data_IF_484510472856
#
_entry.id   IF_484510472856
#
_cell.length_a   1.000
_cell.length_b   1.000
_cell.length_c   1.000
_cell.angle_alpha   90.00
_cell.angle_beta   90.00
_cell.angle_gamma   90.00
#
_symmetry.space_group_name_H-M   'P 1'
#
loop_
_entity.id
_entity.type
_entity.pdbx_description
1 polymer ?
#
# COMPACT_ATOMS: atom_id res chain seq x y z
N UNK A 1 13.21 0.47 -12.11
CA UNK A 1 13.31 0.64 -13.15
C UNK A 1 14.75 1.01 -13.18
N UNK A 2 15.40 1.65 -12.43
CA UNK A 2 16.81 1.97 -12.79
C UNK A 2 17.49 1.18 -12.40
N UNK A 3 17.79 0.37 -11.51
CA UNK A 3 18.18 -0.60 -10.90
C UNK A 3 18.50 -1.93 -11.96
N UNK A 4 17.54 -2.42 -13.15
CA UNK A 4 17.23 -3.12 -13.65
C UNK A 4 17.45 -2.67 -15.11
N UNK A 5 16.85 -2.03 -15.31
CA UNK A 5 16.87 -1.13 -16.82
C UNK A 5 17.71 -0.09 -16.84
N UNK A 6 18.41 0.33 -16.30
CA UNK A 6 19.30 1.40 -16.01
C UNK A 6 18.91 2.87 -16.67
N UNK A 7 17.60 2.91 -16.45
CA UNK A 7 16.97 4.12 -16.31
C UNK A 7 15.32 4.18 -15.62
N UNK A 8 15.23 5.19 -14.77
CA UNK A 8 14.06 5.39 -13.91
C UNK A 8 13.23 5.76 -14.81
N UNK A 9 12.84 6.39 -15.82
CA UNK A 9 12.24 6.70 -16.63
C UNK A 9 11.78 5.42 -17.61
N UNK A 10 12.02 4.46 -17.47
CA UNK A 10 11.44 2.82 -18.66
C UNK A 10 10.39 2.62 -17.44
N UNK A 11 9.30 2.92 -17.30
CA UNK A 11 8.23 2.64 -16.32
C UNK A 11 7.02 3.01 -17.27
N UNK A 12 6.26 2.01 -17.23
CA UNK A 12 4.68 1.86 -17.87
C UNK A 12 3.96 2.26 -17.15
N UNK A 13 3.23 3.73 -16.58
CA UNK A 13 2.28 3.07 -15.23
C UNK A 13 0.71 2.47 -15.76
N UNK A 14 0.01 1.49 -15.19
CA UNK A 14 -0.79 1.44 -15.62
C UNK A 14 -2.26 1.48 -14.59
N UNK A 15 -2.50 2.40 -14.09
CA UNK A 15 -4.00 2.26 -13.16
C UNK A 15 -5.02 1.69 -12.68
N UNK A 16 -4.83 1.08 -11.96
CA UNK A 16 -6.46 -0.10 -12.11
C UNK A 16 -6.97 -0.13 -10.66
N UNK A 17 -8.29 -0.33 -10.99
CA UNK A 17 -9.04 -0.42 -9.58
C UNK A 17 -8.16 -1.46 -8.21
N UNK A 18 -8.88 -1.22 -7.19
CA UNK A 18 -8.67 -2.71 -6.47
C UNK A 18 -9.16 -3.92 -6.79
N UNK A 19 -10.16 -4.07 -7.78
CA UNK A 19 -10.71 -5.41 -8.23
C UNK A 19 -9.80 -5.75 -9.16
N UNK A 20 -9.30 -4.82 -10.31
CA UNK A 20 -8.74 -5.24 -11.47
C UNK A 20 -7.30 -5.82 -11.01
N UNK A 21 -6.85 -5.41 -10.27
CA UNK A 21 -4.84 -5.37 -10.15
C UNK A 21 -4.67 -6.81 -10.12
N UNK A 22 -5.25 -7.85 -9.27
CA UNK A 22 -4.44 -8.80 -8.82
C UNK A 22 -4.56 -9.71 -10.79
N UNK A 23 -6.06 -9.40 -11.27
CA UNK A 23 -5.83 -10.02 -13.02
C UNK A 23 -4.92 -9.77 -13.58
N UNK A 24 -4.83 -8.10 -13.53
CA UNK A 24 -3.61 -7.38 -14.22
C UNK A 24 -2.09 -7.54 -14.04
N UNK A 25 -2.01 -8.33 -12.98
CA UNK A 25 -0.80 -9.05 -12.67
C UNK A 25 -1.02 -10.71 -13.35
N UNK A 26 -1.74 -11.18 -13.01
CA UNK A 26 -1.62 -12.85 -13.19
C UNK A 26 -1.80 -12.99 -14.78
N UNK A 27 -2.20 -11.88 -15.57
CA UNK A 27 -2.07 -11.72 -16.90
C UNK A 27 -0.93 -11.36 -17.83
N UNK A 28 -0.15 -10.63 -16.94
CA UNK A 28 1.41 -9.97 -17.47
C UNK A 28 1.56 -8.50 -18.16
N UNK A 29 -0.45 -8.61 -17.78
CA UNK A 29 -0.48 -6.38 -17.69
C UNK A 29 0.19 -5.88 -17.37
N UNK A 30 0.25 -6.18 -16.13
CA UNK A 30 1.83 -5.53 -15.48
C UNK A 30 2.62 -6.34 -14.59
N UNK A 31 3.83 -5.88 -14.69
CA UNK A 31 5.37 -7.20 -14.12
C UNK A 31 4.72 -6.60 -12.22
N UNK A 32 4.87 -5.60 -11.57
CA UNK A 32 4.90 -4.94 -10.26
C UNK A 32 3.19 -4.68 -10.30
N UNK A 33 2.73 -5.30 -8.91
CA UNK A 33 1.70 -4.45 -8.27
C UNK A 33 2.10 -3.31 -7.33
N UNK A 34 1.91 -2.19 -7.35
CA UNK A 34 2.77 -1.21 -6.29
C UNK A 34 1.46 -0.63 -6.03
N UNK A 35 0.76 -1.00 -5.12
CA UNK A 35 -0.39 0.13 -4.45
C UNK A 35 -0.35 -0.32 -2.88
N UNK A 36 -1.54 0.19 -2.47
CA UNK A 36 -1.73 -0.58 -0.71
C UNK A 36 -2.30 -1.55 -1.21
N UNK A 37 -1.56 -2.75 -1.59
CA UNK A 37 -1.96 -4.16 -1.45
C UNK A 37 -1.68 -5.22 0.12
N UNK A 38 -2.26 -5.16 0.63
CA UNK A 38 -2.58 -5.75 2.20
C UNK A 38 -1.98 -7.62 1.56
N UNK A 39 -0.76 -7.87 2.19
CA UNK A 39 -0.17 -9.46 2.15
C UNK A 39 -1.08 -10.18 2.84
N UNK A 40 -1.78 -10.90 2.19
CA UNK A 40 -2.75 -11.91 3.07
C UNK A 40 -2.76 -13.65 2.72
N UNK A 41 -2.62 -14.61 3.11
CA UNK A 41 -2.50 -15.84 3.23
C UNK A 41 -3.20 -16.22 2.19
N UNK A 42 -4.92 -15.56 1.79
CA UNK A 42 -4.96 -16.07 0.53
C UNK A 42 -4.45 -15.81 -1.06
N UNK A 43 -4.18 -14.00 -0.87
CA UNK A 43 -3.33 -13.59 -1.94
C UNK A 43 -2.00 -14.74 -2.27
N UNK A 44 -1.79 -14.82 -1.35
CA UNK A 44 -0.17 -15.10 -1.88
C UNK A 44 -0.71 -16.64 -2.00
N UNK A 45 -1.18 -17.34 -1.15
CA UNK A 45 -0.96 -18.96 -1.58
C UNK A 45 -1.86 -19.01 -2.96
N UNK A 46 -3.65 -18.33 -2.89
CA UNK A 46 -4.08 -19.09 -3.83
C UNK A 46 -4.24 -17.96 -5.31
N UNK A 47 -3.50 -17.25 -5.40
CA UNK A 47 -3.36 -16.19 -6.83
C UNK A 47 -2.36 -16.26 -7.38
N UNK A 48 -1.12 -17.26 -7.18
CA UNK A 48 0.13 -17.14 -7.76
C UNK A 48 1.08 -15.94 -7.73
N UNK A 49 1.02 -15.13 -6.54
CA UNK A 49 1.56 -14.43 -6.45
C UNK A 49 2.55 -14.37 -5.16
N UNK A 50 3.77 -13.77 -5.53
CA UNK A 50 5.00 -13.69 -4.50
C UNK A 50 5.22 -11.72 -3.96
N UNK A 51 4.79 -11.74 -2.46
CA UNK A 51 4.41 -10.37 -2.32
C UNK A 51 6.47 -10.57 -1.63
N UNK A 52 6.92 -8.87 -2.04
CA UNK A 52 8.19 -8.90 -1.58
C UNK A 52 8.20 -9.01 -0.17
N UNK A 53 7.93 -7.64 0.61
CA UNK A 53 7.83 -7.13 1.50
C UNK A 53 7.09 -6.17 2.27
N UNK A 54 6.82 -6.31 3.65
CA UNK A 54 5.65 -5.20 3.86
C UNK A 54 6.59 -3.67 4.22
N UNK A 55 6.15 -2.88 2.97
CA UNK A 55 6.83 -1.46 3.22
C UNK A 55 6.14 0.10 3.94
N UNK A 56 4.80 -0.75 4.85
CA UNK A 56 3.96 0.02 5.49
C UNK A 56 3.17 -0.89 6.54
N UNK A 57 3.12 -0.78 7.78
CA UNK A 57 2.01 -1.63 8.36
C UNK A 57 0.87 -0.74 8.80
N UNK A 58 -0.63 -0.97 7.99
CA UNK A 58 -1.38 -0.13 8.15
C UNK A 58 -2.92 -0.60 9.04
N UNK A 59 -3.99 0.06 9.47
CA UNK A 59 -4.50 -0.53 9.81
C UNK A 59 -6.55 -0.68 9.41
N UNK A 60 -7.27 -1.13 8.86
CA UNK A 60 -8.58 -0.49 8.67
C UNK A 60 -9.39 0.27 9.92
N UNK A 61 -9.86 1.52 8.93
CA UNK A 61 -10.25 2.60 10.32
C UNK A 61 -11.51 3.01 9.37
N UNK A 62 -12.08 4.18 10.09
CA UNK A 62 -13.23 4.81 9.76
C UNK A 62 -13.20 5.88 9.80
N UNK A 63 -13.61 6.61 8.42
CA UNK A 63 -13.86 8.58 8.87
C UNK A 63 -15.15 8.62 8.79
N UNK A 64 -15.52 9.52 9.47
CA UNK A 64 -17.39 10.30 10.00
C UNK A 64 -16.98 11.81 9.72
N UNK A 65 -18.01 12.52 9.42
CA UNK A 65 -18.26 13.72 10.01
C UNK A 65 -18.35 14.38 11.08
N UNK A 66 -17.92 15.35 11.62
CA UNK A 66 -17.90 15.83 13.18
C UNK A 66 -19.45 16.09 13.62
N UNK A 67 -20.04 16.31 12.22
CA UNK A 67 -21.42 16.46 12.89
C UNK A 67 -22.45 15.51 13.11
N UNK A 68 -22.09 14.23 12.77
CA UNK A 68 -22.46 12.94 13.47
C UNK A 68 -22.32 12.66 14.56
N UNK A 69 -21.48 13.20 15.14
CA UNK A 69 -21.13 12.98 16.58
C UNK A 69 -21.01 11.60 17.07
N UNK A 70 -20.75 10.58 16.22
CA UNK A 70 -20.15 9.59 16.06
C UNK A 70 -18.91 9.40 16.87
N UNK A 71 -17.98 9.37 17.98
CA UNK A 71 -16.63 8.87 18.46
C UNK A 71 -16.01 7.44 18.34
N UNK A 72 -16.53 6.23 17.83
CA UNK A 72 -16.44 4.97 17.92
C UNK A 72 -17.14 4.07 16.71
N UNK A 73 -16.16 3.29 16.62
CA UNK A 73 -16.48 2.23 14.79
C UNK A 73 -18.32 1.71 16.03
N UNK A 74 -17.97 1.09 16.93
CA UNK A 74 -19.10 0.59 17.56
C UNK A 74 -20.26 1.18 17.80
N UNK A 75 -20.67 2.39 17.48
CA UNK A 75 -21.65 3.54 16.97
C UNK A 75 -22.11 3.64 15.74
N UNK A 76 -21.60 2.93 14.89
CA UNK A 76 -21.84 2.73 13.35
C UNK A 76 -23.24 1.82 13.18
N UNK A 77 -24.25 1.40 14.08
CA UNK A 77 -25.27 0.60 14.16
C UNK A 77 -25.86 1.19 13.47
N UNK A 78 -26.27 0.36 12.25
CA UNK A 78 -27.88 0.52 10.90
C UNK A 78 -26.73 1.18 9.92
N UNK A 79 -25.79 1.92 10.46
CA UNK A 79 -25.14 2.97 9.47
C UNK A 79 -24.87 2.62 7.99
N UNK A 80 -24.98 3.42 6.77
CA UNK A 80 -24.49 3.12 5.85
C UNK A 80 -22.92 3.44 5.46
N UNK A 81 -21.68 2.73 5.08
CA UNK A 81 -20.22 2.59 5.02
C UNK A 81 -20.68 2.22 3.59
N UNK A 82 -19.34 3.62 2.84
CA UNK A 82 -18.63 3.41 2.00
C UNK A 82 -17.41 2.89 1.88
N UNK A 83 -17.60 1.90 1.09
CA UNK A 83 -16.48 1.15 0.61
C UNK A 83 -16.19 0.69 -0.88
N UNK A 84 -14.71 0.29 -0.86
CA UNK A 84 -14.27 -0.13 -2.26
C UNK A 84 -14.53 -1.35 -2.33
N UNK A 85 -15.24 -2.37 -3.57
CA UNK A 85 -15.00 -3.69 -4.17
C UNK A 85 -13.32 -4.00 -4.20
N UNK A 86 -13.51 -5.80 -3.86
CA UNK A 86 -12.16 -6.03 -4.30
C UNK A 86 -11.44 -6.10 -3.42
N UNK A 87 -11.51 -5.45 -1.91
CA UNK A 87 -10.44 -4.79 -0.63
C UNK A 87 -10.76 -5.97 0.35
N UNK A 88 -9.66 -5.86 1.28
CA UNK A 88 -10.10 -6.66 2.66
C UNK A 88 -10.81 -5.85 3.44
N UNK A 89 -10.39 -4.51 3.13
CA UNK A 89 -11.45 -3.87 3.76
C UNK A 89 -13.07 -4.03 3.58
N UNK A 90 -13.59 -4.47 2.66
CA UNK A 90 -15.18 -5.02 2.69
C UNK A 90 -15.43 -6.36 3.29
N UNK A 91 -14.67 -6.99 3.33
CA UNK A 91 -14.61 -8.29 3.89
C UNK A 91 -14.65 -8.08 5.38
N UNK A 92 -13.43 -7.41 5.95
CA UNK A 92 -13.50 -6.68 7.08
C UNK A 92 -14.40 -6.09 7.94
N UNK A 93 -15.36 -4.97 6.95
CA UNK A 93 -16.33 -4.80 7.42
C UNK A 93 -17.60 -5.37 7.60
N UNK A 94 -17.80 -6.72 6.65
CA UNK A 94 -19.30 -7.44 7.25
C UNK A 94 -18.79 -8.52 7.98
N UNK A 95 -17.23 -8.93 8.62
CA UNK A 95 -17.09 -9.52 9.90
C UNK A 95 -16.97 -8.81 11.23
N UNK A 96 -16.87 -7.20 10.86
CA UNK A 96 -16.91 -6.41 12.12
C UNK A 96 -18.22 -6.30 12.46
N UNK A 97 -19.08 -6.32 11.37
CA UNK A 97 -20.77 -5.75 11.75
C UNK A 97 -21.30 -7.33 12.36
N UNK A 98 -20.63 -8.37 12.02
CA UNK A 98 -21.29 -9.32 12.23
C UNK A 98 -21.10 -9.97 13.52
N UNK A 99 -19.72 -9.93 13.83
CA UNK A 99 -19.21 -9.72 15.52
C UNK A 99 -19.46 -8.66 16.08
N UNK A 100 -20.08 -7.83 16.25
CA UNK A 100 -20.56 -6.34 17.06
C UNK A 100 -22.07 -6.69 16.65
N UNK A 101 -22.86 -6.92 16.24
CA UNK A 101 -24.14 -7.15 15.81
C UNK A 101 -24.40 -5.77 15.79
N UNK A 102 -23.97 -4.71 14.85
CA UNK A 102 -24.39 -3.42 14.49
C UNK A 102 -25.30 -3.55 13.68
N UNK A 103 -25.59 -4.11 12.69
CA UNK A 103 -26.38 -4.74 11.31
C UNK A 103 -25.82 -2.81 10.44
N UNK A 104 -24.24 -2.60 9.79
CA UNK A 104 -23.56 -2.05 8.80
C UNK A 104 -24.59 -2.17 7.61
N UNK A 105 -24.96 -1.39 6.64
CA UNK A 105 -25.32 -1.42 5.34
C UNK A 105 -23.98 -0.22 4.51
N UNK A 106 -23.29 -1.66 4.15
CA UNK A 106 -21.69 -1.43 2.93
C UNK A 106 -22.61 -1.04 1.95
N UNK A 107 -22.48 0.26 1.74
CA UNK A 107 -22.17 1.14 0.36
C UNK A 107 -21.23 0.77 -0.85
N UNK A 108 -21.17 -0.51 -1.84
CA UNK A 108 -19.82 -0.60 -2.62
C UNK A 108 -19.78 -0.10 -3.76
N UNK A 109 -18.47 0.37 -3.89
CA UNK A 109 -18.14 0.79 -5.09
C UNK A 109 -16.70 0.09 -5.51
N UNK A 110 -16.61 0.28 -7.04
CA UNK A 110 -15.95 -0.40 -7.76
C UNK A 110 -14.66 0.81 -7.37
N UNK A 111 -14.55 1.95 -7.89
CA UNK A 111 -13.63 3.07 -7.88
C UNK A 111 -13.51 3.64 -6.83
N UNK A 112 -12.27 4.23 -6.45
CA UNK A 112 -11.93 4.90 -5.32
C UNK A 112 -12.79 6.16 -5.55
N UNK A 113 -12.52 6.96 -6.74
CA UNK A 113 -13.06 8.63 -7.08
C UNK A 113 -14.79 8.35 -6.59
N UNK A 114 -15.43 7.07 -7.18
CA UNK A 114 -16.93 7.18 -6.73
C UNK A 114 -17.24 6.99 -5.66
N UNK A 115 -16.10 6.13 -4.63
CA UNK A 115 -16.45 5.67 -3.19
C UNK A 115 -16.23 7.34 -2.53
N UNK A 116 -14.82 7.96 -2.66
CA UNK A 116 -15.25 9.32 -2.15
C UNK A 116 -16.35 10.33 -2.47
N UNK A 117 -16.65 10.69 -3.84
CA UNK A 117 -17.40 11.30 -4.38
C UNK A 117 -18.99 11.26 -3.54
N UNK A 118 -19.36 10.10 -3.27
CA UNK A 118 -20.71 8.84 -2.66
C UNK A 118 -20.16 9.51 -0.99
N UNK A 119 -19.51 9.45 -0.41
CA UNK A 119 -19.39 9.86 1.12
C UNK A 119 -19.15 11.76 1.03
N UNK A 120 -18.20 12.07 0.50
CA UNK A 120 -18.81 13.56 0.59
C UNK A 120 -19.89 14.36 -0.16
N UNK A 121 -20.66 13.59 -1.02
CA UNK A 121 -21.79 14.00 -1.23
C UNK A 121 -22.88 12.98 -0.25
N UNK A 122 -22.27 12.72 1.39
CA UNK A 122 -23.33 12.01 2.37
C UNK A 122 -24.11 11.08 2.09
N UNK A 123 -23.83 10.36 1.31
CA UNK A 123 -24.71 8.97 0.98
C UNK A 123 -24.12 8.07 1.70
N UNK A 124 -23.33 8.33 2.27
CA UNK A 124 -22.66 7.41 3.42
C UNK A 124 -22.49 7.87 5.05
N UNK A 125 -23.04 7.60 5.97
CA UNK A 125 -22.29 7.92 7.11
C UNK A 125 -20.96 8.16 7.55
N UNK A 126 -20.53 6.64 7.33
CA UNK A 126 -19.04 6.45 7.51
C UNK A 126 -18.15 6.22 6.17
N UNK A 127 -17.74 6.61 6.00
CA UNK A 127 -16.15 5.98 4.96
C UNK A 127 -15.12 4.87 5.50
N UNK A 128 -15.20 3.56 4.83
CA UNK A 128 -14.42 2.63 5.54
C UNK A 128 -13.18 2.24 4.49
N UNK A 129 -11.42 2.13 4.74
CA UNK A 129 -10.42 1.77 3.94
C UNK A 129 -8.87 1.97 5.20
N UNK A 130 -7.94 1.72 4.70
CA UNK A 130 -6.75 1.67 5.17
C UNK A 130 -6.38 3.23 6.14
N UNK A 131 -5.97 3.25 6.97
CA UNK A 131 -6.16 4.59 8.08
C UNK A 131 -5.31 5.84 7.35
N UNK A 132 -4.39 5.35 6.72
CA UNK A 132 -3.22 6.34 6.07
C UNK A 132 -4.20 6.69 4.68
N UNK A 133 -4.90 6.15 4.17
CA UNK A 133 -5.68 6.46 3.16
C UNK A 133 -6.87 7.14 3.57
N UNK A 134 -7.55 6.54 4.34
CA UNK A 134 -8.45 8.15 5.18
C UNK A 134 -8.06 9.15 5.40
N UNK A 135 -6.48 9.45 6.18
CA UNK A 135 -6.17 10.41 6.42
C UNK A 135 -5.65 11.36 4.85
N UNK A 136 -5.20 10.25 3.66
CA UNK A 136 -5.01 11.32 2.28
C UNK A 136 -6.02 12.19 1.89
N UNK A 137 -7.01 11.08 1.69
CA UNK A 137 -8.36 11.45 1.20
C UNK A 137 -9.10 12.56 1.85
N UNK A 138 -9.13 12.45 3.56
CA UNK A 138 -9.15 13.65 3.98
C UNK A 138 -8.61 15.07 3.80
N UNK A 139 -7.37 14.74 3.64
CA UNK A 139 -6.44 16.03 3.65
C UNK A 139 -6.87 16.30 2.17
N UNK A 140 -6.36 15.71 1.33
CA UNK A 140 -6.61 16.10 -0.25
C UNK A 140 -8.11 16.36 -1.06
N UNK A 141 -8.93 16.01 -0.55
CA UNK A 141 -10.28 15.83 -1.42
C UNK A 141 -11.62 16.15 -0.20
N UNK A 142 -11.47 17.15 0.82
CA UNK A 142 -12.29 17.44 1.90
C UNK A 142 -12.00 18.86 1.41
N UNK A 143 -13.52 19.51 1.06
CA UNK A 143 -13.55 21.10 0.75
C UNK A 143 -12.98 21.88 2.77
N UNK A 144 -13.09 21.41 3.76
CA UNK A 144 -12.93 21.37 5.05
C UNK A 144 -12.32 20.05 5.83
N UNK A 145 -11.39 19.71 6.02
CA UNK A 145 -10.17 18.30 6.50
C UNK A 145 -11.21 18.54 7.89
N UNK A 146 -11.19 19.53 8.59
CA UNK A 146 -11.72 19.53 10.09
C UNK A 146 -13.11 19.29 10.68
N UNK A 147 -13.69 19.18 9.73
CA UNK A 147 -15.45 18.65 9.61
C UNK A 147 -15.13 17.11 9.44
N UNK A 148 -14.23 15.99 9.23
CA UNK A 148 -13.73 15.00 9.04
C UNK A 148 -12.83 14.34 10.24
N UNK A 149 -13.45 13.38 10.94
CA UNK A 149 -12.47 12.27 12.12
C UNK A 149 -12.41 11.38 11.58
N UNK A 150 -11.22 10.97 11.82
CA UNK A 150 -10.96 9.02 11.51
C UNK A 150 -11.15 9.07 13.31
N UNK A 151 -11.84 7.78 13.38
CA UNK A 151 -12.24 7.35 14.38
C UNK A 151 -11.03 6.64 14.79
N UNK A 152 -10.69 5.90 16.80
CA UNK A 152 -9.38 5.89 16.85
C UNK A 152 -9.33 4.64 16.78
N UNK A 153 -10.41 3.05 16.20
CA UNK A 153 -10.26 2.01 16.05
C UNK A 153 -9.74 1.48 15.11
N UNK A 154 -8.56 0.71 14.88
CA UNK A 154 -8.79 -0.24 13.78
C UNK A 154 -8.77 -1.30 13.59
N UNK A 155 -9.88 -1.82 12.86
CA UNK A 155 -10.49 -3.22 13.25
C UNK A 155 -9.46 -4.48 12.22
N UNK A 156 -8.59 -3.94 11.65
CA UNK A 156 -7.45 -5.38 11.19
C UNK A 156 -6.15 -4.67 11.32
N UNK A 157 -5.23 -5.73 10.58
CA UNK A 157 -3.62 -5.28 10.48
C UNK A 157 -3.99 -5.29 9.02
N UNK A 158 -2.98 -4.39 8.47
CA UNK A 158 -2.91 -4.68 6.64
C UNK A 158 -1.33 -4.01 6.56
N UNK A 159 -0.98 -5.74 6.70
CA UNK A 159 0.91 -5.53 5.96
C UNK A 159 0.23 -5.20 4.47
N UNK A 160 0.91 -3.76 4.01
CA UNK A 160 0.81 -3.62 3.10
C UNK A 160 2.54 -3.54 2.13
N UNK A 161 1.95 -4.37 0.75
CA UNK A 161 3.33 -4.79 0.15
C UNK A 161 3.18 -4.53 -1.44
N UNK A 162 4.22 -4.74 -2.34
CA UNK A 162 4.85 -4.64 -3.50
C UNK A 162 4.43 -6.08 -3.95
N UNK A 163 3.80 -6.95 -4.96
CA UNK A 163 3.79 -8.26 -5.48
C UNK A 163 3.82 -8.11 -7.28
N UNK A 164 4.44 -9.79 -7.25
CA UNK A 164 5.01 -9.47 -8.26
C UNK A 164 4.13 -11.19 -8.41
N UNK A 165 4.29 -11.89 -9.91
CA UNK A 165 4.15 -12.44 -10.16
C UNK A 165 4.87 -13.91 -9.89
N UNK A 166 4.43 -15.28 -9.63
CA UNK A 166 4.90 -16.46 -9.09
C UNK A 166 5.16 -17.46 -10.30
N UNK A 167 6.65 -17.90 -10.19
CA UNK A 167 7.42 -18.30 -11.44
C UNK A 167 8.18 -17.67 -11.57
N UNK A 168 8.49 -16.70 -11.25
CA UNK A 168 10.03 -15.78 -12.14
C UNK A 168 10.80 -15.68 -10.72
N UNK A 169 11.24 -16.23 -10.07
CA UNK A 169 12.19 -16.10 -8.71
C UNK A 169 13.50 -15.27 -8.60
N UNK A 170 13.91 -15.02 -10.36
CA UNK A 170 15.05 -14.27 -10.49
C UNK A 170 14.43 -12.57 -10.40
N UNK A 171 13.27 -12.01 -11.15
CA UNK A 171 12.62 -11.30 -10.60
C UNK A 171 12.14 -11.01 -9.42
N UNK A 172 11.67 -11.59 -8.62
CA UNK A 172 11.12 -12.03 -7.34
C UNK A 172 12.21 -11.39 -6.36
N UNK A 173 13.39 -12.22 -7.12
CA UNK A 173 14.49 -11.79 -6.31
C UNK A 173 15.19 -10.03 -6.06
N UNK A 174 15.12 -9.76 -7.65
CA UNK A 174 15.49 -8.05 -7.47
C UNK A 174 14.55 -7.54 -7.05
N UNK A 175 13.38 -7.56 -7.05
CA UNK A 175 12.10 -6.50 -6.68
C UNK A 175 11.79 -6.58 -4.96
N UNK A 176 12.07 -7.80 -4.31
CA UNK A 176 12.61 -7.99 -2.91
C UNK A 176 13.65 -7.00 -2.60
N UNK A 177 14.61 -7.14 -3.35
CA UNK A 177 16.22 -7.14 -3.06
C UNK A 177 16.02 -4.63 -2.73
N UNK A 178 15.33 -4.51 -4.13
CA UNK A 178 15.40 -3.26 -4.31
C UNK A 178 14.59 -2.55 -2.93
N UNK A 179 13.48 -3.48 -2.55
CA UNK A 179 12.44 -2.58 -1.38
C UNK A 179 13.75 -2.49 -0.52
N UNK A 180 14.46 -3.75 -0.35
CA UNK A 180 14.99 -4.15 1.14
C UNK A 180 16.56 -2.60 1.11
N UNK A 181 16.86 -2.75 -0.25
CA UNK A 181 17.89 -1.70 -0.51
C UNK A 181 17.40 0.06 0.07
N UNK A 182 16.07 -0.06 -0.07
CA UNK A 182 15.52 1.34 0.01
C UNK A 182 14.93 1.46 1.64
N UNK A 183 14.69 0.28 2.42
CA UNK A 183 14.90 0.59 4.23
C UNK A 183 16.47 0.65 4.34
N UNK A 184 17.11 -0.43 3.90
CA UNK A 184 18.69 -0.15 4.66
C UNK A 184 19.25 1.83 4.29
N UNK A 185 19.00 2.02 3.12
CA UNK A 185 19.10 3.21 2.78
C UNK A 185 18.36 4.70 3.94
N UNK A 186 17.42 4.21 3.67
CA UNK A 186 16.66 4.94 5.14
C UNK A 186 17.48 4.78 6.60
N UNK A 187 17.57 3.72 6.60
CA UNK A 187 18.53 3.35 8.31
C UNK A 187 19.76 4.03 8.27
N UNK A 188 20.55 4.08 7.59
CA UNK A 188 22.12 4.73 7.08
C UNK A 188 21.84 5.98 7.29
N UNK A 189 20.47 6.35 6.49
CA UNK A 189 20.30 8.03 6.13
C UNK A 189 21.15 8.49 5.09
N UNK A 190 21.09 7.37 3.99
CA UNK A 190 21.74 7.76 2.60
C UNK A 190 20.08 8.22 1.72
N UNK A 191 20.36 9.43 1.20
CA UNK A 191 19.26 9.87 0.42
C UNK A 191 19.97 10.32 -1.29
N UNK A 192 18.99 10.80 -1.69
CA UNK A 192 18.89 11.07 -3.58
C UNK A 192 20.34 12.12 -3.06
N UNK A 193 20.04 13.01 -1.77
CA UNK A 193 20.77 14.39 -1.66
C UNK A 193 22.33 13.71 -1.35
N UNK A 194 22.82 12.90 -0.78
CA UNK A 194 24.05 12.58 -0.12
C UNK A 194 24.33 11.35 -0.65
N UNK A 195 24.16 10.39 -1.50
CA UNK A 195 24.09 9.17 -2.17
C UNK A 195 25.86 9.51 -2.73
N UNK A 196 25.92 10.28 -3.98
CA UNK A 196 27.05 10.42 -4.44
C UNK A 196 28.28 10.79 -3.63
N UNK A 197 28.05 11.71 -2.34
CA UNK A 197 28.95 12.20 -1.24
C UNK A 197 29.45 10.84 -0.54
N UNK A 198 28.26 10.23 0.10
CA UNK A 198 28.38 9.28 0.71
C UNK A 198 29.22 7.67 -0.16
N UNK A 199 29.42 7.47 -1.21
CA UNK A 199 29.26 6.55 -2.21
C UNK A 199 31.31 7.04 -2.87
N UNK A 200 31.64 8.24 -2.36
CA UNK A 200 33.00 8.55 -2.72
C UNK A 200 33.91 8.60 -1.02
N UNK A 201 32.72 9.08 0.20
CA UNK A 201 33.69 9.32 1.28
C UNK A 201 33.91 8.65 2.63
N UNK A 202 32.46 7.58 2.66
CA UNK A 202 32.15 7.45 4.01
C UNK A 202 32.97 6.19 4.12
N UNK A 203 33.22 5.83 5.43
CA UNK A 203 34.07 4.81 5.85
C UNK A 203 33.57 3.60 5.87
N UNK A 204 31.79 3.83 6.44
CA UNK A 204 30.73 2.61 6.61
C UNK A 204 31.52 1.86 5.88
N UNK A 205 31.37 0.49 6.58
CA UNK A 205 31.22 -0.69 5.56
C UNK A 205 29.64 -1.27 5.38
N UNK A 206 29.30 -1.09 5.97
CA UNK A 206 27.80 -1.18 5.22
C UNK A 206 26.66 -0.15 4.32
N UNK A 207 27.52 0.81 4.27
CA UNK A 207 27.24 1.93 3.38
C UNK A 207 27.80 1.82 2.02
N UNK A 208 29.00 1.16 2.65
CA UNK A 208 29.91 0.60 1.51
C UNK A 208 29.39 -0.55 0.44
N UNK A 209 28.60 -1.61 1.19
CA UNK A 209 28.03 -2.68 0.78
C UNK A 209 26.89 -2.28 -0.25
N UNK A 210 26.05 -1.68 0.80
CA UNK A 210 25.03 -1.02 0.19
C UNK A 210 25.17 -0.23 -1.48
N UNK A 211 25.59 0.72 -1.32
CA UNK A 211 26.31 1.58 -2.30
C UNK A 211 27.27 0.87 -3.27
N UNK A 212 27.76 -0.82 -3.17
CA UNK A 212 28.77 -0.87 -4.62
C UNK A 212 30.06 -0.81 -4.39
N UNK A 213 30.46 -0.21 -3.22
CA UNK A 213 31.70 0.71 -2.88
C UNK A 213 32.84 -0.63 -2.77
N UNK A 214 32.16 -1.40 -1.70
CA UNK A 214 33.45 -2.37 -0.72
C UNK A 214 33.18 -3.30 -1.75
N UNK A 215 31.77 -3.72 -1.75
CA UNK A 215 31.15 -5.44 -2.51
C UNK A 215 30.64 -5.18 -3.47
N UNK A 216 30.40 -5.96 -4.87
CA UNK A 216 30.00 -6.02 -5.92
C UNK A 216 28.14 -6.94 -5.61
N UNK A 217 27.67 -6.65 -4.77
CA UNK A 217 26.35 -7.10 -4.41
C UNK A 217 25.41 -7.51 -5.76
N UNK A 218 25.65 -6.64 -6.88
CA UNK A 218 24.48 -6.42 -7.85
C UNK A 218 24.74 -7.57 -8.34
N UNK A 219 25.92 -8.07 -8.81
CA UNK A 219 26.61 -9.22 -9.93
C UNK A 219 25.69 -10.24 -8.80
N UNK A 220 25.04 -11.18 -7.69
CA UNK A 220 24.13 -11.95 -7.37
C UNK A 220 22.75 -11.71 -7.73
N UNK A 221 22.32 -10.69 -8.64
CA UNK A 221 20.86 -10.67 -8.45
C UNK A 221 21.07 -10.33 -10.23
N UNK A 222 22.38 -10.03 -10.79
CA UNK A 222 22.75 -9.99 -12.32
C UNK A 222 22.68 -8.65 -12.78
N UNK A 223 22.61 -8.10 -11.85
CA UNK A 223 22.52 -6.16 -11.54
C UNK A 223 23.95 -5.55 -11.56
N UNK A 224 23.95 -4.36 -12.39
CA UNK A 224 24.88 -3.24 -12.04
C UNK A 224 25.48 -3.39 -10.22
N UNK A 225 27.01 -2.82 -9.77
CA UNK A 225 27.14 -2.95 -8.77
C UNK A 225 26.76 -1.46 -7.99
N UNK A 226 26.35 -0.73 -8.36
CA UNK A 226 25.23 0.58 -8.17
C UNK A 226 23.81 0.57 -8.35
N UNK A 227 23.26 -0.43 -8.20
CA UNK A 227 22.04 -0.84 -8.53
C UNK A 227 21.03 -0.64 -7.37
N UNK A 228 21.21 -0.16 -6.11
CA UNK A 228 20.83 0.07 -5.05
C UNK A 228 20.53 1.44 -4.52
#
# INVERSE_FOLDING_TARGET
AAALLGDPGKVKWVPLSAQQRFTALQSGEIDILSRNTTWTLTRDASLGLNFTNTTYYDGQGFMVTTKSKIKSAKQLKGATVCVQSGTTTEKNLTDFSRANKLDIKPVVFEKLEATNAAYFAGRCIAYTTDASGLASIRNKEAKTPADHIILPELISKEPLGPSVRRGDDEFFAIAKWVVYALIEAEDYGVTQKNVDELAKSSSDPAVGRLLGTTEDTGKLLGLDKNWA
#
